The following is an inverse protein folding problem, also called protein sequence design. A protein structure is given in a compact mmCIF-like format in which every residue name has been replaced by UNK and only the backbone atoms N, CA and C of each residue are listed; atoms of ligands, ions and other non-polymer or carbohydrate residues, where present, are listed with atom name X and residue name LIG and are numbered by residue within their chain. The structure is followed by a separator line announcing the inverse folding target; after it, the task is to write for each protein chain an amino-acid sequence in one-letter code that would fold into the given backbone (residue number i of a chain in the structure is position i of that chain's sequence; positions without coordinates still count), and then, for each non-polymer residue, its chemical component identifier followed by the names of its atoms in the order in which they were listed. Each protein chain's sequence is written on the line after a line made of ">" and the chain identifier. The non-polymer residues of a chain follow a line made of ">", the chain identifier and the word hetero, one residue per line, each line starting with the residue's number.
data_IF_432042707862
#
_entry.id   IF_432042707862
#
_cell.length_a   1.000
_cell.length_b   1.000
_cell.length_c   1.000
_cell.angle_alpha   90.00
_cell.angle_beta   90.00
_cell.angle_gamma   90.00
#
_symmetry.space_group_name_H-M   'P 1'
#
loop_
_entity.id
_entity.type
_entity.pdbx_description
1 polymer ?
#
# COMPACT_ATOMS: atom_id res chain seq x y z
N UNK A 1 12.30 -3.48 8.54
CA UNK A 1 11.86 -3.48 9.82
C UNK A 1 11.21 -2.46 10.97
N UNK A 2 9.75 -1.62 10.92
CA UNK A 2 9.46 -0.96 11.28
C UNK A 2 9.29 -1.51 13.26
N UNK A 3 9.80 0.15 13.65
CA UNK A 3 9.76 0.31 15.28
C UNK A 3 8.40 -0.29 15.87
N UNK A 4 8.14 -0.34 16.73
CA UNK A 4 7.09 -0.56 17.88
C UNK A 4 6.07 0.55 18.07
N UNK A 5 6.94 1.96 17.92
CA UNK A 5 6.17 2.78 17.96
C UNK A 5 5.47 3.37 16.55
N UNK A 6 6.17 2.91 15.39
CA UNK A 6 5.52 2.93 13.95
C UNK A 6 4.60 1.92 13.84
N UNK A 7 4.43 0.73 14.35
CA UNK A 7 3.10 -0.42 13.91
C UNK A 7 2.25 0.22 14.77
N UNK A 8 2.22 0.92 16.22
CA UNK A 8 0.93 1.54 16.67
C UNK A 8 0.91 2.81 16.20
N UNK A 9 1.50 3.42 15.15
CA UNK A 9 1.34 4.46 14.51
C UNK A 9 0.35 4.21 13.08
N UNK A 10 0.94 3.31 12.29
CA UNK A 10 0.25 2.58 11.65
C UNK A 10 -1.29 1.74 12.34
N UNK A 11 -1.49 0.68 13.14
CA UNK A 11 -2.57 0.68 13.57
C UNK A 11 -3.78 1.79 14.03
N UNK A 12 -3.20 2.95 14.55
CA UNK A 12 -3.94 3.96 15.34
C UNK A 12 -4.42 4.68 13.44
N UNK A 13 -4.34 4.63 12.73
CA UNK A 13 -4.47 5.10 11.39
C UNK A 13 -5.53 4.43 10.85
N UNK A 14 -5.41 2.84 10.79
CA UNK A 14 -6.38 2.56 10.24
C UNK A 14 -7.84 2.03 11.31
N UNK A 15 -6.96 2.22 12.07
CA UNK A 15 -8.81 2.19 13.16
C UNK A 15 -8.93 3.82 13.84
N UNK A 16 -8.57 4.54 12.93
CA UNK A 16 -9.25 5.93 13.39
C UNK A 16 -10.66 6.49 12.78
N UNK A 17 -11.35 7.25 13.28
CA UNK A 17 -12.88 7.52 13.02
C UNK A 17 -12.91 8.58 11.99
N UNK A 18 -11.33 8.74 10.98
CA UNK A 18 -11.73 9.20 9.82
C UNK A 18 -11.78 8.54 8.59
N UNK A 19 -10.83 7.10 9.15
CA UNK A 19 -10.64 6.38 8.14
C UNK A 19 -12.15 6.07 7.25
N UNK A 20 -12.30 6.44 6.71
CA UNK A 20 -13.60 5.61 5.50
C UNK A 20 -12.73 4.79 4.22
N UNK A 21 -12.49 3.56 4.41
CA UNK A 21 -12.18 3.03 3.61
C UNK A 21 -12.31 2.49 2.53
N UNK A 22 -13.94 2.71 1.86
CA UNK A 22 -13.99 2.90 0.43
C UNK A 22 -13.71 4.16 0.05
N UNK A 23 -13.88 5.32 0.72
CA UNK A 23 -13.07 6.21 0.28
C UNK A 23 -11.62 6.28 0.21
N UNK A 24 -10.83 5.92 0.88
CA UNK A 24 -9.58 5.73 1.07
C UNK A 24 -8.68 4.89 -0.43
N UNK A 25 -9.82 3.89 -0.44
CA UNK A 25 -9.60 3.13 -1.92
C UNK A 25 -9.74 3.55 -3.20
N UNK A 26 -10.70 4.66 -3.34
CA UNK A 26 -11.20 5.18 -4.70
C UNK A 26 -9.82 6.72 -4.23
N UNK A 27 -9.82 7.07 -3.47
CA UNK A 27 -8.70 8.19 -3.74
C UNK A 27 -7.12 7.92 -3.78
N UNK A 28 -6.66 6.77 -3.42
CA UNK A 28 -5.83 5.81 -3.70
C UNK A 28 -5.57 5.62 -5.14
N UNK A 29 -6.48 4.56 -5.47
CA UNK A 29 -6.30 4.71 -7.24
C UNK A 29 -6.69 5.78 -7.94
N UNK A 30 -7.24 6.36 -7.75
CA UNK A 30 -7.02 8.34 -8.59
C UNK A 30 -5.67 9.03 -8.56
N UNK A 31 -5.52 8.64 -7.27
CA UNK A 31 -3.77 9.42 -7.43
C UNK A 31 -2.59 8.15 -7.93
N UNK A 32 -2.90 7.36 -8.11
CA UNK A 32 -2.28 6.00 -8.52
C UNK A 32 -2.26 6.29 -10.03
N UNK A 33 -3.08 6.39 -10.52
CA UNK A 33 -2.90 6.09 -12.26
C UNK A 33 -3.30 7.83 -12.33
N UNK A 34 -2.72 8.68 -11.67
CA UNK A 34 -2.16 10.12 -11.81
C UNK A 34 -0.39 10.45 -12.15
N UNK A 35 0.35 9.52 -11.13
CA UNK A 35 1.08 9.32 -11.03
C UNK A 35 1.71 8.33 -11.80
N UNK A 36 1.01 7.32 -12.04
CA UNK A 36 1.09 6.15 -13.13
C UNK A 36 -0.11 5.65 -14.32
N UNK A 37 0.19 6.76 -15.11
CA UNK A 37 -0.64 6.85 -16.05
C UNK A 37 -0.72 5.07 -16.70
N UNK A 38 0.19 4.57 -17.20
CA UNK A 38 0.28 3.53 -18.14
C UNK A 38 -0.08 2.26 -17.64
N UNK A 39 0.05 2.44 -15.88
CA UNK A 39 -0.78 1.43 -15.53
C UNK A 39 -2.20 1.19 -15.26
N UNK A 40 -2.79 1.92 -15.45
CA UNK A 40 -4.31 2.05 -15.77
C UNK A 40 -5.05 0.97 -17.08
N UNK A 41 -3.63 0.66 -17.37
CA UNK A 41 -4.35 -0.75 -18.64
C UNK A 41 -3.73 -1.88 -18.40
N UNK A 42 -3.50 -2.88 -17.50
CA UNK A 42 -3.73 -3.49 -17.09
C UNK A 42 -4.61 -3.86 -15.64
N UNK A 43 -5.81 -2.32 -15.69
CA UNK A 43 -6.74 -2.98 -14.49
C UNK A 43 -8.11 -3.03 -15.29
N UNK A 44 -8.85 -3.52 -14.84
CA UNK A 44 -10.17 -3.46 -15.39
C UNK A 44 -11.21 -1.77 -16.14
N UNK A 45 -11.89 -1.86 -16.37
CA UNK A 45 -12.95 -0.57 -16.67
C UNK A 45 -14.03 -0.44 -15.79
N UNK A 46 -14.67 -1.56 -15.19
CA UNK A 46 -15.21 -1.47 -14.10
C UNK A 46 -13.89 -1.87 -12.51
N UNK A 47 -13.89 -1.12 -12.02
CA UNK A 47 -13.24 -0.97 -11.00
C UNK A 47 -13.52 -1.85 -9.36
N UNK A 48 -14.85 -1.84 -9.15
CA UNK A 48 -15.47 -2.12 -8.18
C UNK A 48 -14.74 -3.53 -7.54
N UNK A 49 -15.00 -4.67 -8.45
CA UNK A 49 -14.13 -6.10 -7.88
C UNK A 49 -12.43 -5.34 -7.68
N UNK A 50 -11.81 -4.64 -7.97
CA UNK A 50 -10.45 -4.42 -7.71
C UNK A 50 -10.21 -3.45 -6.56
N UNK A 51 -11.33 -2.63 -6.37
CA UNK A 51 -11.62 -1.80 -4.90
C UNK A 51 -11.65 -2.71 -3.72
N UNK A 52 -12.25 -4.18 -3.60
CA UNK A 52 -12.50 -4.96 -2.79
C UNK A 52 -11.83 -5.87 -2.82
N UNK A 53 -10.57 -6.16 -3.48
CA UNK A 53 -9.49 -6.91 -4.00
C UNK A 53 -8.81 -5.99 -2.93
N UNK A 54 -8.55 -4.81 -3.08
CA UNK A 54 -7.49 -3.81 -2.34
C UNK A 54 -8.28 -3.80 -0.79
N UNK A 55 -9.03 -3.42 -0.62
CA UNK A 55 -9.99 -3.76 1.18
C UNK A 55 -9.45 -5.20 1.41
N UNK A 56 -9.52 -6.03 1.02
CA UNK A 56 -9.35 -7.67 1.35
C UNK A 56 -8.12 -7.47 1.49
N UNK A 57 -6.69 -6.98 0.70
CA UNK A 57 -5.30 -6.99 0.90
C UNK A 57 -4.95 -6.41 1.47
N UNK A 58 -5.42 -4.94 2.34
CA UNK A 58 -5.06 -4.33 3.37
C UNK A 58 -4.95 -5.22 4.66
N UNK A 59 -5.95 -5.23 4.70
CA UNK A 59 -6.47 -6.43 6.23
C UNK A 59 -5.54 -7.72 6.59
N UNK A 60 -4.59 -8.06 5.54
CA UNK A 60 -3.20 -9.12 5.10
C UNK A 60 -1.83 -8.12 5.44
N UNK A 61 -2.59 -7.12 4.65
CA UNK A 61 -1.46 -5.71 4.98
C UNK A 61 -1.10 -5.45 6.18
N UNK A 62 -1.88 -4.82 6.81
CA UNK A 62 -1.98 -4.72 8.42
C UNK A 62 -1.54 -5.83 9.41
N UNK A 63 -2.06 -7.03 8.64
CA UNK A 63 -1.61 -8.63 9.42
C UNK A 63 0.00 -8.96 9.47
N UNK A 64 0.63 -8.08 8.61
CA UNK A 64 2.03 -8.56 8.14
C UNK A 64 2.81 -7.44 8.81
N UNK A 65 2.56 -6.65 9.30
CA UNK A 65 3.03 -5.93 10.26
C UNK A 65 3.49 -6.85 11.48
N UNK A 66 2.51 -7.37 12.08
CA UNK A 66 2.22 -8.20 13.17
C UNK A 66 3.25 -9.23 13.46
N UNK A 67 3.35 -10.03 12.34
CA UNK A 67 3.33 -11.43 12.05
C UNK A 67 4.67 -11.40 10.25
N UNK A 68 5.31 -10.26 9.98
CA UNK A 68 5.89 -10.50 8.82
C UNK A 68 6.34 -12.18 8.21
N UNK A 69 7.18 -12.88 9.32
CA UNK A 69 7.67 -14.06 8.42
C UNK A 69 6.35 -14.71 8.15
N UNK A 70 5.25 -14.64 8.32
CA UNK A 70 4.24 -15.53 7.97
C UNK A 70 3.72 -15.30 6.62
N UNK A 71 4.07 -14.43 5.90
CA UNK A 71 3.31 -13.58 4.77
C UNK A 71 4.66 -13.24 3.63
N UNK A 72 5.83 -13.77 3.84
CA UNK A 72 7.33 -13.50 3.22
C UNK A 72 7.27 -14.58 1.93
N UNK A 73 6.64 -16.24 1.85
CA UNK A 73 6.36 -16.50 0.88
C UNK A 73 5.28 -15.95 0.19
N UNK A 74 3.88 -15.77 0.85
CA UNK A 74 2.96 -15.07 0.02
C UNK A 74 3.27 -14.12 -0.62
N UNK A 75 3.94 -13.06 -0.07
CA UNK A 75 4.37 -11.54 -0.77
C UNK A 75 5.10 -12.04 -1.85
N UNK A 76 6.28 -12.88 -1.91
CA UNK A 76 6.96 -13.37 -2.94
C UNK A 76 6.51 -13.33 -4.56
N UNK A 77 5.45 -14.56 -4.16
CA UNK A 77 4.67 -14.95 -5.12
C UNK A 77 3.71 -14.05 -5.90
N UNK A 78 3.17 -13.29 -4.60
CA UNK A 78 2.62 -11.93 -5.44
C UNK A 78 3.12 -11.08 -6.22
N UNK A 79 4.25 -11.10 -6.04
CA UNK A 79 5.55 -10.13 -6.48
C UNK A 79 5.60 -10.72 -7.95
N UNK A 80 6.09 -12.16 -8.35
CA UNK A 80 5.81 -12.71 -9.49
C UNK A 80 4.70 -12.32 -10.47
N UNK A 81 3.48 -12.41 -10.01
CA UNK A 81 2.55 -12.34 -10.26
C UNK A 81 2.65 -10.78 -10.97
N UNK A 82 2.83 -10.19 -9.85
CA UNK A 82 2.78 -8.48 -10.47
C UNK A 82 3.63 -8.25 -12.05
N UNK A 83 5.03 -8.92 -11.59
CA UNK A 83 6.06 -8.85 -13.00
C UNK A 83 5.39 -9.46 -13.85
N UNK A 84 4.69 -10.44 -13.95
CA UNK A 84 4.35 -10.58 -15.36
C UNK A 84 2.93 -9.95 -15.62
N UNK A 85 2.31 -9.38 -14.86
CA UNK A 85 1.46 -8.15 -15.75
C UNK A 85 2.41 -6.85 -16.41
N UNK A 86 3.81 -6.22 -15.78
CA UNK A 86 4.57 -5.46 -16.38
C UNK A 86 4.60 -4.85 -15.48
N UNK A 87 4.16 -4.66 -14.04
CA UNK A 87 4.50 -3.89 -12.74
C UNK A 87 6.17 -4.11 -13.24
N UNK A 88 6.47 -2.56 -12.78
CA UNK A 88 7.78 -2.18 -12.50
C UNK A 88 8.21 -1.20 -11.15
N UNK A 89 9.27 -1.70 -10.89
CA UNK A 89 9.73 -0.27 -9.34
C UNK A 89 9.51 0.87 -9.46
N UNK A 90 9.49 1.45 -10.80
CA UNK A 90 9.06 2.56 -10.93
C UNK A 90 6.97 2.42 -10.49
N UNK A 91 6.63 1.80 -10.82
CA UNK A 91 5.04 2.10 -10.51
C UNK A 91 4.59 1.41 -9.03
N UNK A 92 5.71 0.74 -7.83
CA UNK A 92 5.39 0.09 -6.66
C UNK A 92 6.11 1.52 -5.91
N UNK A 93 7.03 2.56 -6.33
CA UNK A 93 7.18 3.97 -5.64
C UNK A 93 6.06 4.63 -5.83
N UNK A 94 5.37 4.92 -6.91
CA UNK A 94 4.20 5.00 -7.76
C UNK A 94 3.17 5.11 -6.54
N UNK A 95 2.70 3.44 -6.43
CA UNK A 95 2.22 2.60 -5.40
C UNK A 95 2.19 3.53 -4.06
N UNK A 96 3.47 3.77 -3.42
CA UNK A 96 3.87 4.34 -2.05
C UNK A 96 3.67 5.49 -2.10
N UNK A 97 3.72 5.84 -2.81
CA UNK A 97 3.54 7.84 -2.78
C UNK A 97 2.05 8.17 -2.54
N UNK A 98 1.61 7.14 -3.45
CA UNK A 98 0.02 7.47 -3.81
C UNK A 98 -1.19 7.11 -3.10
N UNK A 99 -0.32 5.82 -1.91
CA UNK A 99 -1.34 5.06 -1.16
C UNK A 99 -1.06 6.17 0.55
N UNK A 100 0.73 6.67 0.96
CA UNK A 100 0.97 7.32 1.79
C UNK A 100 -0.25 8.70 1.69
N UNK A 101 -0.17 9.60 0.46
CA UNK A 101 -0.49 10.84 -0.03
C UNK A 101 -2.53 10.28 -0.08
N UNK A 102 -2.83 9.06 -0.47
CA UNK A 102 -4.55 9.24 0.01
C UNK A 102 -4.70 9.14 1.36
N UNK A 103 -3.65 8.15 2.24
CA UNK A 103 -3.53 8.33 3.95
C UNK A 103 -3.55 9.66 4.29
N UNK A 104 -2.59 10.25 3.89
CA UNK A 104 -2.73 11.65 4.30
C UNK A 104 -3.96 13.07 4.05
N UNK A 105 -4.79 13.15 3.14
CA UNK A 105 -5.70 13.39 2.86
C UNK A 105 -6.97 13.06 3.43
N UNK A 106 -6.82 11.54 4.16
CA UNK A 106 -8.24 10.41 4.53
C UNK A 106 -7.84 11.56 6.17
N UNK A 107 -6.78 11.11 6.80
CA UNK A 107 -6.39 11.27 7.83
C UNK A 107 -6.27 13.23 8.40
N UNK A 108 -5.95 13.69 7.59
CA UNK A 108 -6.12 15.30 7.67
C UNK A 108 -4.66 15.16 8.74
N UNK A 109 -5.46 16.19 10.04
CA UNK A 109 -5.20 16.68 10.82
C UNK A 109 -4.54 15.82 11.93
N UNK A 110 -4.93 13.94 11.91
CA UNK A 110 -4.03 12.88 12.17
C UNK A 110 -2.79 12.97 11.69
N UNK A 111 -2.43 12.64 10.26
CA UNK A 111 -1.04 13.12 9.53
C UNK A 111 -0.30 13.90 10.17
N UNK A 112 0.43 12.89 10.55
CA UNK A 112 2.03 13.65 11.08
C UNK A 112 3.34 12.88 10.05
N UNK A 113 4.69 13.33 10.25
CA UNK A 113 5.50 13.04 9.59
C UNK A 113 5.65 11.94 10.11
N UNK A 114 5.82 11.22 11.18
CA UNK A 114 6.40 10.15 11.63
C UNK A 114 5.02 9.25 11.47
N UNK A 115 4.11 9.26 11.43
CA UNK A 115 2.94 8.45 10.59
C UNK A 115 3.27 8.37 8.89
N UNK A 116 3.65 8.94 8.28
CA UNK A 116 4.17 8.90 6.90
C UNK A 116 5.51 8.29 7.06
N UNK A 117 6.19 8.65 7.98
CA UNK A 117 7.94 7.53 7.89
C UNK A 117 7.06 6.49 7.93
N UNK A 118 6.60 5.92 8.94
CA UNK A 118 6.15 4.41 9.51
C UNK A 118 5.85 4.02 8.12
N UNK A 119 4.52 4.86 7.38
CA UNK A 119 3.83 3.65 6.53
C UNK A 119 4.72 3.75 5.13
N UNK A 120 5.73 4.57 4.79
CA UNK A 120 6.42 4.57 3.73
C UNK A 120 7.47 3.24 4.13
N UNK A 121 7.95 3.62 5.29
CA UNK A 121 8.92 2.17 5.70
C UNK A 121 8.46 0.99 5.60
N UNK A 122 7.23 0.65 6.19
CA UNK A 122 6.59 -0.52 5.87
C UNK A 122 5.74 -0.86 4.91
N UNK A 123 5.63 -0.10 4.07
CA UNK A 123 5.54 -0.23 2.41
C UNK A 123 6.57 -0.95 1.56
N UNK A 124 7.43 0.04 1.68
CA UNK A 124 8.64 -0.43 1.65
C UNK A 124 9.16 -1.44 1.57
N UNK A 125 9.09 -2.68 2.96
CA UNK A 125 9.43 -3.65 3.43
C UNK A 125 8.47 -4.33 2.25
N UNK A 126 7.13 -4.32 2.41
CA UNK A 126 6.49 -5.05 1.79
C UNK A 126 6.97 -5.37 0.40
N UNK A 127 7.34 -4.44 -0.35
CA UNK A 127 8.04 -4.05 -1.89
C UNK A 127 9.20 -5.07 -1.64
N UNK A 128 9.50 -4.84 -1.00
CA UNK A 128 11.13 -5.42 -1.46
C UNK A 128 10.79 -7.26 -0.59
N UNK A 129 9.72 -7.40 -0.22
CA UNK A 129 9.49 -8.85 0.16
C UNK A 129 8.58 -9.17 -1.30
N UNK A 130 7.93 -8.67 -2.15
CA UNK A 130 7.76 -8.72 -3.52
C UNK A 130 8.87 -8.81 -4.28
N UNK A 131 9.92 -8.38 -4.17
CA UNK A 131 11.18 -8.33 -5.37
C UNK A 131 11.09 -6.93 -5.96
N UNK A 132 10.75 -5.89 -5.63
CA UNK A 132 10.59 -4.54 -5.96
C UNK A 132 11.37 -3.68 -4.79
N UNK A 133 11.88 -2.46 -5.53
CA UNK A 133 12.78 -1.44 -5.42
C UNK A 133 14.04 -2.40 -4.72
N UNK A 134 14.75 -3.51 -5.39
CA UNK A 134 15.85 -3.52 -4.81
C UNK A 134 16.90 -3.28 -5.29
N UNK A 135 17.71 -2.52 -4.48
CA UNK A 135 18.70 -1.21 -4.95
C UNK A 135 19.72 -3.02 -5.16
N UNK A 136 20.20 -2.03 -6.64
CA UNK A 136 21.03 -3.03 -7.53
C UNK A 136 22.31 -3.18 -6.65
#
# INVERSE_FOLDING_TARGET
>A
MVSEDGKNLIHRSVESERMELDHFVRLFYAKFFEICPDVRAVFPDDMAGQHEKLLTSLTHIIEALDHPEKLSAILKHQGERHRAIQITDAHFDGFIHSFTGALADILGPEWSDDTHSAWRSFLTDIALNMNFLRTA
#
